data_IF_203429871177
#
_entry.id   IF_203429871177
#
_cell.length_a   1.000
_cell.length_b   1.000
_cell.length_c   1.000
_cell.angle_alpha   90.00
_cell.angle_beta   90.00
_cell.angle_gamma   90.00
#
_symmetry.space_group_name_H-M   'P 1'
#
loop_
_entity.id
_entity.type
_entity.pdbx_description
1 polymer ?
#
# COMPACT_ATOMS: atom_id res chain seq x y z
N UNK A 1 -26.67 -29.51 -23.05
CA UNK A 1 -25.95 -29.69 -21.85
C UNK A 1 -24.43 -29.94 -21.85
N UNK A 2 -24.16 -30.38 -23.12
CA UNK A 2 -22.71 -30.90 -22.96
C UNK A 2 -21.58 -29.59 -22.87
N UNK A 3 -21.91 -28.29 -24.01
CA UNK A 3 -21.63 -27.12 -24.07
C UNK A 3 -21.45 -26.38 -22.52
N UNK A 4 -21.79 -26.66 -21.72
CA UNK A 4 -22.42 -25.88 -20.94
C UNK A 4 -21.39 -26.71 -19.90
N UNK A 5 -21.29 -28.01 -19.69
CA UNK A 5 -19.94 -28.65 -19.03
C UNK A 5 -18.56 -28.30 -19.27
N UNK A 6 -18.18 -27.93 -20.80
CA UNK A 6 -16.97 -27.13 -21.40
C UNK A 6 -16.85 -26.19 -20.86
N UNK A 7 -17.28 -25.53 -20.89
CA UNK A 7 -17.66 -23.77 -20.33
C UNK A 7 -17.34 -23.79 -19.09
N UNK A 8 -17.81 -25.04 -18.08
CA UNK A 8 -17.38 -24.70 -16.78
C UNK A 8 -16.22 -25.36 -16.41
N UNK A 9 -15.75 -26.14 -17.09
CA UNK A 9 -14.51 -26.85 -17.21
C UNK A 9 -13.14 -25.52 -17.10
N UNK A 10 -14.04 -25.08 -18.66
CA UNK A 10 -12.90 -23.47 -18.94
C UNK A 10 -12.73 -22.58 -18.31
N UNK A 11 -13.64 -21.86 -17.30
CA UNK A 11 -14.11 -21.12 -16.32
C UNK A 11 -13.07 -21.68 -15.28
N UNK A 12 -13.32 -22.67 -14.40
CA UNK A 12 -12.40 -23.28 -13.37
C UNK A 12 -10.94 -23.57 -13.79
N UNK A 13 -10.29 -23.83 -14.84
CA UNK A 13 -9.43 -24.07 -14.93
C UNK A 13 -8.99 -22.44 -15.39
N UNK A 14 -9.36 -21.32 -15.84
CA UNK A 14 -9.08 -20.18 -15.87
C UNK A 14 -8.98 -19.41 -14.98
N UNK A 15 -9.87 -19.58 -13.81
CA UNK A 15 -9.55 -19.07 -12.23
C UNK A 15 -8.19 -19.86 -11.71
N UNK A 16 -7.74 -20.68 -12.01
CA UNK A 16 -6.74 -21.71 -11.17
C UNK A 16 -5.32 -20.97 -11.91
N UNK A 17 -5.41 -20.87 -12.99
CA UNK A 17 -3.96 -20.15 -13.98
C UNK A 17 -3.96 -19.15 -13.94
N UNK A 18 -5.10 -18.03 -14.08
CA UNK A 18 -4.65 -16.87 -14.28
C UNK A 18 -4.23 -15.88 -13.25
N UNK A 19 -4.56 -16.56 -11.84
CA UNK A 19 -3.79 -15.44 -10.61
C UNK A 19 -2.11 -16.44 -10.75
N UNK A 20 -2.04 -17.67 -11.12
CA UNK A 20 -0.87 -18.04 -11.16
C UNK A 20 0.16 -17.58 -12.01
N UNK A 21 -0.29 -17.52 -13.49
CA UNK A 21 0.06 -16.18 -14.49
C UNK A 21 0.69 -14.95 -14.13
N UNK A 22 -0.29 -14.14 -13.42
CA UNK A 22 -0.40 -13.02 -13.30
C UNK A 22 0.98 -13.24 -12.21
N UNK A 23 0.65 -13.76 -10.93
CA UNK A 23 2.07 -13.99 -10.22
C UNK A 23 3.32 -14.08 -10.65
N UNK A 24 3.56 -14.76 -11.46
CA UNK A 24 4.76 -15.28 -12.50
C UNK A 24 5.01 -13.96 -12.66
N UNK A 25 4.37 -13.19 -14.01
CA UNK A 25 4.09 -12.14 -14.72
C UNK A 25 4.68 -11.00 -13.87
N UNK A 26 4.35 -10.38 -12.85
CA UNK A 26 4.61 -9.79 -11.50
C UNK A 26 6.11 -10.11 -11.25
N UNK A 27 6.18 -11.55 -10.48
CA UNK A 27 7.92 -11.81 -10.45
C UNK A 27 8.86 -11.51 -11.36
N UNK A 28 8.40 -11.89 -11.81
CA UNK A 28 9.53 -11.48 -13.32
C UNK A 28 9.88 -10.50 -13.83
N UNK A 29 8.69 -9.51 -13.93
CA UNK A 29 8.84 -8.44 -14.01
C UNK A 29 9.70 -7.19 -12.90
N UNK A 30 9.55 -7.85 -11.71
CA UNK A 30 10.43 -7.44 -11.08
C UNK A 30 11.91 -7.71 -10.62
N UNK A 31 12.31 -9.32 -10.92
CA UNK A 31 12.76 -9.71 -10.53
C UNK A 31 14.18 -8.77 -11.87
N UNK A 32 13.09 -9.06 -13.37
CA UNK A 32 14.04 -8.30 -14.03
C UNK A 32 14.31 -7.05 -14.27
N UNK A 33 13.80 -6.13 -13.34
CA UNK A 33 14.52 -5.03 -13.56
C UNK A 33 15.25 -5.07 -12.68
N UNK A 34 15.00 -5.76 -11.51
CA UNK A 34 16.78 -5.33 -10.26
C UNK A 34 17.30 -5.94 -11.13
N UNK A 35 17.15 -6.82 -12.03
CA UNK A 35 18.72 -7.71 -12.70
C UNK A 35 19.44 -7.07 -13.72
N UNK A 36 18.69 -5.59 -13.89
CA UNK A 36 19.15 -4.21 -14.48
C UNK A 36 20.27 -3.65 -13.79
N UNK A 37 20.13 -3.60 -12.69
CA UNK A 37 21.63 -3.31 -11.62
C UNK A 37 22.60 -3.27 -11.75
N UNK A 38 22.73 -5.22 -12.58
CA UNK A 38 23.77 -5.79 -12.72
C UNK A 38 24.58 -4.49 -13.72
N UNK A 39 24.28 -4.41 -14.55
CA UNK A 39 24.81 -3.35 -15.46
C UNK A 39 25.20 -2.38 -15.30
N UNK A 40 25.40 -2.06 -14.04
CA UNK A 40 26.00 -1.04 -12.96
C UNK A 40 27.59 -1.38 -13.08
N UNK A 41 27.95 -2.75 -13.23
CA UNK A 41 29.13 -3.16 -12.61
C UNK A 41 29.48 -3.20 -14.05
N UNK A 42 30.97 -3.44 -14.09
CA UNK A 42 32.21 -3.56 -15.50
C UNK A 42 31.30 -5.02 -15.66
N UNK A 43 31.59 -5.55 -17.10
CA UNK A 43 30.92 -6.89 -17.67
C UNK A 43 32.07 -7.95 -16.97
N UNK A 44 33.19 -7.84 -16.15
CA UNK A 44 33.99 -8.70 -15.64
C UNK A 44 33.34 -9.76 -14.70
N UNK A 45 32.70 -8.64 -13.75
CA UNK A 45 32.56 -9.28 -12.39
C UNK A 45 30.59 -9.71 -12.43
N UNK A 46 30.40 -9.69 -13.61
CA UNK A 46 28.67 -10.11 -14.25
C UNK A 46 28.59 -11.95 -13.67
N UNK A 47 27.68 -12.25 -12.95
CA UNK A 47 27.35 -13.48 -12.58
C UNK A 47 27.82 -14.81 -13.69
N UNK A 48 27.41 -14.35 -15.04
CA UNK A 48 27.33 -15.18 -16.21
C UNK A 48 28.81 -15.23 -16.61
N UNK A 49 30.00 -13.59 -16.22
CA UNK A 49 31.49 -14.11 -16.59
C UNK A 49 32.14 -15.14 -15.48
N UNK A 50 31.60 -14.99 -14.29
CA UNK A 50 32.19 -15.79 -13.11
C UNK A 50 31.69 -16.87 -12.76
N UNK A 51 30.81 -17.38 -12.95
CA UNK A 51 29.83 -18.74 -12.99
C UNK A 51 29.40 -19.51 -13.83
N UNK A 52 29.25 -19.07 -15.25
CA UNK A 52 29.18 -19.24 -16.64
C UNK A 52 27.93 -19.49 -17.11
N UNK A 53 27.02 -19.22 -16.16
CA UNK A 53 25.45 -18.98 -16.53
C UNK A 53 24.81 -17.97 -15.85
N UNK A 54 23.93 -17.41 -16.04
CA UNK A 54 23.01 -16.23 -15.01
C UNK A 54 21.68 -17.35 -14.34
N UNK A 55 21.82 -16.33 -13.30
CA UNK A 55 21.33 -16.66 -12.05
C UNK A 55 20.41 -15.43 -11.93
N UNK A 56 18.70 -15.58 -12.62
CA UNK A 56 17.63 -14.92 -12.31
C UNK A 56 17.68 -14.46 -10.95
N UNK A 57 17.61 -13.02 -10.96
CA UNK A 57 17.56 -12.86 -9.81
C UNK A 57 18.98 -12.32 -8.87
N UNK A 58 19.84 -12.52 -9.41
CA UNK A 58 21.06 -12.16 -9.11
C UNK A 58 21.27 -10.37 -9.04
N UNK A 59 20.74 -9.85 -9.77
CA UNK A 59 21.03 -8.03 -9.60
C UNK A 59 20.01 -8.08 -8.55
N UNK A 60 18.51 -8.81 -8.11
CA UNK A 60 18.16 -8.65 -7.10
C UNK A 60 19.00 -8.34 -5.23
N UNK A 61 19.83 -9.62 -5.38
CA UNK A 61 20.46 -9.25 -4.70
C UNK A 61 21.38 -8.38 -4.49
N UNK A 62 21.91 -8.17 -5.85
CA UNK A 62 22.62 -6.36 -6.02
C UNK A 62 22.22 -5.18 -5.03
N UNK A 63 21.20 -5.14 -5.75
CA UNK A 63 20.05 -4.00 -5.54
C UNK A 63 19.70 -3.72 -3.87
N UNK A 64 19.57 -5.00 -3.29
CA UNK A 64 18.91 -5.33 -1.62
C UNK A 64 20.78 -4.87 -1.14
N UNK A 65 21.44 -5.24 -1.73
CA UNK A 65 22.92 -5.07 -1.04
C UNK A 65 23.33 -2.95 -0.96
N UNK A 66 23.38 -2.93 -2.34
CA UNK A 66 23.65 -1.48 -2.34
C UNK A 66 22.32 -0.69 -1.90
N UNK A 67 20.41 -0.95 -1.33
CA UNK A 67 20.56 0.02 -0.63
C UNK A 67 20.92 -0.69 0.95
N UNK A 68 20.96 -1.66 1.24
CA UNK A 68 21.45 -2.11 2.46
C UNK A 68 22.77 -0.78 2.65
N UNK A 69 23.66 -0.66 2.43
CA UNK A 69 25.13 -0.25 2.38
C UNK A 69 24.54 1.28 2.51
N UNK A 70 23.78 1.46 1.26
CA UNK A 70 23.25 3.02 1.22
C UNK A 70 22.81 3.45 2.56
N UNK A 71 21.56 2.73 3.32
CA UNK A 71 21.30 3.07 4.46
C UNK A 71 22.44 3.05 5.40
N UNK A 72 23.44 1.92 5.48
CA UNK A 72 24.23 1.86 6.49
C UNK A 72 25.11 3.33 6.50
N UNK A 73 25.72 3.52 5.33
CA UNK A 73 26.26 4.87 4.76
C UNK A 73 24.94 6.03 5.82
N UNK A 74 23.69 6.51 5.58
CA UNK A 74 23.05 7.31 5.91
C UNK A 74 23.00 7.77 7.16
N UNK A 75 22.86 6.45 7.95
CA UNK A 75 22.26 6.09 9.19
C UNK A 75 23.84 6.76 9.42
N UNK A 76 24.74 7.07 9.45
CA UNK A 76 26.29 7.85 10.08
C UNK A 76 26.35 8.90 9.91
N UNK A 77 26.50 9.89 11.27
CA UNK A 77 27.01 11.30 10.91
C UNK A 77 27.57 11.53 9.52
N UNK A 78 28.67 11.08 8.89
CA UNK A 78 29.10 11.61 7.35
C UNK A 78 28.11 11.29 6.38
N UNK A 79 27.52 10.35 6.63
CA UNK A 79 26.11 10.01 5.64
C UNK A 79 24.93 10.76 5.86
N UNK A 80 24.37 11.27 6.76
CA UNK A 80 23.85 12.33 7.13
C UNK A 80 23.83 13.59 6.46
N UNK A 81 25.58 13.97 6.65
CA UNK A 81 25.63 15.28 6.14
C UNK A 81 26.14 15.23 4.44
N UNK A 82 26.20 14.05 4.20
CA UNK A 82 26.23 13.78 2.41
C UNK A 82 24.81 14.14 1.91
N UNK A 83 24.03 13.24 2.85
CA UNK A 83 22.59 13.55 1.92
C UNK A 83 21.73 14.87 1.94
N UNK A 84 22.09 15.60 3.29
CA UNK A 84 21.73 17.21 2.95
C UNK A 84 23.00 18.18 2.36
N UNK A 85 23.55 17.54 1.91
CA UNK A 85 25.05 18.37 1.09
C UNK A 85 24.21 18.06 -0.38
N UNK A 86 23.46 16.52 -1.04
CA UNK A 86 22.99 16.27 -1.99
C UNK A 86 21.42 17.20 -1.79
N UNK A 87 21.10 16.79 -1.08
CA UNK A 87 19.45 18.01 -1.09
C UNK A 87 19.55 19.65 -1.24
N UNK A 88 20.68 20.34 -0.64
CA UNK A 88 21.04 21.38 -1.26
C UNK A 88 21.49 21.54 -2.49
N UNK A 89 22.25 20.75 -3.52
CA UNK A 89 22.49 20.79 -4.65
C UNK A 89 21.20 20.55 -5.76
N UNK A 90 20.33 19.46 -5.30
CA UNK A 90 19.07 19.72 -6.12
C UNK A 90 18.47 20.47 -5.69
N UNK A 91 17.79 21.47 -4.78
CA UNK A 91 17.68 22.18 -4.55
C UNK A 91 17.58 23.86 -5.24
N UNK A 92 19.21 23.52 -6.20
CA UNK A 92 19.44 24.52 -7.36
C UNK A 92 18.86 24.49 -8.15
N UNK A 93 17.98 23.50 -8.51
CA UNK A 93 17.51 22.94 -9.78
C UNK A 93 16.29 22.89 -9.73
N UNK A 94 15.48 23.98 -10.16
CA UNK A 94 13.67 24.13 -9.70
C UNK A 94 12.75 23.02 -9.68
N UNK A 95 13.03 22.51 -11.10
CA UNK A 95 12.22 21.07 -11.66
C UNK A 95 12.26 20.11 -10.56
N UNK A 96 13.62 19.71 -10.71
CA UNK A 96 14.30 18.29 -9.79
C UNK A 96 13.97 18.57 -8.47
N UNK A 97 14.04 19.90 -7.83
CA UNK A 97 14.05 20.44 -6.31
C UNK A 97 12.28 19.81 -6.28
N UNK A 98 11.67 20.19 -7.02
CA UNK A 98 9.94 19.98 -6.86
C UNK A 98 9.66 18.43 -6.73
N UNK A 99 10.01 18.07 -7.85
CA UNK A 99 9.78 16.20 -8.07
C UNK A 99 10.75 15.52 -6.69
N UNK A 100 11.88 16.00 -6.52
CA UNK A 100 11.95 15.32 -5.16
C UNK A 100 11.89 15.21 -4.23
N UNK A 101 11.61 16.46 -3.63
CA UNK A 101 10.95 16.79 -2.27
C UNK A 101 9.33 16.07 -2.30
N UNK A 102 8.55 16.44 -3.29
CA UNK A 102 7.63 15.43 -3.36
C UNK A 102 7.16 14.27 -3.03
N UNK A 103 8.23 13.21 -3.55
CA UNK A 103 8.42 12.22 -3.72
C UNK A 103 9.13 11.67 -2.06
N UNK A 104 10.08 12.64 -1.66
CA UNK A 104 11.03 12.30 -0.66
C UNK A 104 9.56 12.51 0.81
N UNK A 105 8.95 13.42 0.72
CA UNK A 105 7.77 13.79 1.50
C UNK A 105 6.52 12.71 1.71
N UNK A 106 6.25 12.56 0.44
CA UNK A 106 5.50 11.52 0.69
C UNK A 106 6.18 9.96 1.23
N UNK A 107 7.39 9.43 0.70
CA UNK A 107 8.34 8.67 1.63
C UNK A 107 8.56 8.58 3.20
N UNK A 108 8.64 9.63 3.47
CA UNK A 108 9.00 10.22 4.92
C UNK A 108 7.55 10.37 5.65
N UNK A 109 6.35 10.37 5.11
CA UNK A 109 5.08 10.50 5.34
C UNK A 109 4.61 8.69 6.10
N UNK A 110 5.20 8.33 4.47
CA UNK A 110 4.74 6.94 4.83
C UNK A 110 5.42 5.86 5.27
N UNK A 111 6.77 6.35 5.61
CA UNK A 111 7.92 5.74 6.06
C UNK A 111 8.25 6.24 7.80
N UNK A 112 7.63 7.08 8.10
CA UNK A 112 7.69 7.43 9.60
C UNK A 112 7.86 6.64 10.71
N UNK A 113 8.35 6.40 11.59
CA UNK A 113 8.43 5.52 12.82
C UNK A 113 6.87 5.47 12.92
N UNK A 114 6.32 6.66 12.81
CA UNK A 114 4.64 6.51 13.53
C UNK A 114 3.85 6.65 12.40
N UNK A 115 4.39 6.11 11.19
CA UNK A 115 3.85 5.42 9.72
C UNK A 115 2.96 4.34 9.21
N UNK A 116 1.94 4.69 10.27
CA UNK A 116 0.61 4.25 9.45
C UNK A 116 -0.11 5.21 8.12
N UNK A 117 0.23 5.13 7.17
CA UNK A 117 -0.66 6.24 6.02
C UNK A 117 -1.86 6.02 5.96
N UNK A 118 -2.20 4.88 6.42
CA UNK A 118 -3.80 4.73 6.89
C UNK A 118 -4.02 4.55 7.96
N UNK A 119 -3.92 5.02 8.42
CA UNK A 119 -3.53 4.66 10.47
C UNK A 119 -5.13 3.95 11.19
N UNK A 120 -6.32 4.14 10.46
CA UNK A 120 -7.58 3.19 10.69
C UNK A 120 -8.38 3.03 9.94
N UNK A 121 -8.68 2.24 9.41
CA UNK A 121 -10.27 1.91 8.93
C UNK A 121 -11.27 3.01 9.39
N UNK A 122 -12.23 3.73 8.23
CA UNK A 122 -13.15 4.54 8.57
C UNK A 122 -14.36 4.19 8.15
N UNK A 123 -15.77 4.61 8.72
CA UNK A 123 -17.05 4.57 7.96
C UNK A 123 -17.32 5.83 7.91
N UNK A 124 -17.50 6.17 6.95
CA UNK A 124 -18.18 7.75 6.64
C UNK A 124 -19.28 7.80 5.47
N UNK A 125 -20.24 8.64 5.82
CA UNK A 125 -21.21 9.49 4.30
C UNK A 125 -20.79 9.94 3.23
N UNK A 126 -20.32 9.36 2.17
CA UNK A 126 -20.31 10.23 0.86
C UNK A 126 -20.81 9.39 -0.18
N UNK A 127 -21.30 10.29 -1.30
CA UNK A 127 -21.34 11.48 -1.80
C UNK A 127 -22.11 11.96 -1.15
N UNK A 128 -23.16 11.52 -0.58
CA UNK A 128 -24.55 11.90 0.02
C UNK A 128 -25.38 11.51 1.63
N UNK A 129 -25.58 11.99 2.52
CA UNK A 129 -26.31 11.73 3.78
C UNK A 129 -27.09 10.09 3.52
N UNK A 130 -26.59 9.30 4.35
CA UNK A 130 -27.09 7.93 4.23
C UNK A 130 -26.89 6.70 3.74
N UNK A 131 -25.43 7.71 2.50
CA UNK A 131 -24.83 6.49 1.51
C UNK A 131 -23.78 6.19 2.23
N UNK A 132 -23.07 5.12 2.42
CA UNK A 132 -21.66 4.64 3.47
C UNK A 132 -20.78 4.30 2.76
N UNK A 133 -19.39 4.98 2.99
CA UNK A 133 -18.42 4.57 2.75
C UNK A 133 -17.02 4.04 3.35
N UNK A 134 -16.70 3.27 3.16
CA UNK A 134 -15.01 2.61 3.90
C UNK A 134 -14.28 4.15 3.55
N UNK A 135 -13.16 4.41 4.51
CA UNK A 135 -12.46 5.28 4.16
C UNK A 135 -11.59 5.20 5.32
N UNK A 136 -9.78 5.83 4.66
CA UNK A 136 -9.11 5.30 6.01
C UNK A 136 -8.37 6.90 6.39
N UNK A 137 -7.88 7.09 7.66
CA UNK A 137 -7.71 8.53 8.11
C UNK A 137 -5.88 8.31 7.74
N UNK A 138 -5.62 9.74 7.34
CA UNK A 138 -4.69 9.75 6.61
C UNK A 138 -3.81 11.20 7.66
N UNK A 139 -4.73 11.86 8.27
CA UNK A 139 -4.26 13.09 9.63
C UNK A 139 -4.79 13.59 9.77
N UNK A 140 -4.91 14.79 9.94
CA UNK A 140 -5.71 16.39 10.39
C UNK A 140 -5.17 17.38 9.31
N UNK A 141 -6.38 18.48 9.04
CA UNK A 141 -5.87 19.55 8.24
C UNK A 141 -4.49 20.25 8.38
N UNK A 142 -4.18 20.83 7.76
CA UNK A 142 -2.70 21.16 8.59
C UNK A 142 -2.60 22.49 7.39
N UNK A 143 -2.02 23.63 7.75
CA UNK A 143 -1.51 24.78 7.15
C UNK A 143 -2.88 25.73 7.15
N UNK A 144 -3.02 26.49 5.44
CA UNK A 144 -3.94 27.27 5.51
C UNK A 144 -5.17 26.09 5.44
N UNK A 145 -5.76 25.25 4.78
CA UNK A 145 -6.83 24.78 4.75
C UNK A 145 -7.49 24.65 6.21
N UNK A 146 -6.47 24.63 7.47
CA UNK A 146 -7.26 24.40 9.22
C UNK A 146 -7.75 25.42 9.98
N UNK A 147 -7.40 27.03 8.69
CA UNK A 147 -8.20 27.94 9.53
C UNK A 147 -9.28 28.06 8.60
N UNK A 148 -10.04 28.01 7.76
CA UNK A 148 -11.09 27.65 6.95
C UNK A 148 -11.89 26.95 8.01
N UNK A 149 -11.82 25.61 8.42
CA UNK A 149 -12.25 24.42 9.01
C UNK A 149 -12.40 25.04 10.49
N UNK A 150 -13.83 25.22 11.11
CA UNK A 150 -13.82 25.62 12.15
C UNK A 150 -14.30 24.08 13.16
N UNK A 151 -13.34 23.93 14.19
CA UNK A 151 -13.79 22.12 14.72
C UNK A 151 -12.65 21.27 14.50
N UNK A 152 -12.91 20.12 14.92
CA UNK A 152 -11.66 19.29 15.14
C UNK A 152 -12.42 18.35 13.42
N UNK A 153 -11.21 18.66 12.56
CA UNK A 153 -11.97 18.13 11.39
C UNK A 153 -10.14 16.51 11.20
N UNK A 154 -10.67 15.66 10.45
CA UNK A 154 -9.80 14.63 9.92
C UNK A 154 -9.80 14.53 8.30
N UNK A 155 -8.65 14.59 7.72
CA UNK A 155 -8.21 14.11 6.62
C UNK A 155 -8.36 12.20 6.30
N UNK A 156 -8.96 12.04 4.88
CA UNK A 156 -9.42 10.63 4.91
C UNK A 156 -9.04 10.50 3.39
N UNK A 157 -8.95 9.31 2.90
CA UNK A 157 -8.58 8.61 2.03
C UNK A 157 -9.97 7.85 1.58
N UNK A 158 -10.65 7.97 0.21
CA UNK A 158 -11.49 7.33 0.03
C UNK A 158 -11.37 6.93 -1.30
N UNK A 159 -11.48 5.25 -1.44
CA UNK A 159 -10.59 4.89 -2.34
C UNK A 159 -12.03 4.70 -3.54
N UNK A 160 -11.36 4.28 -4.65
CA UNK A 160 -12.50 3.59 -6.07
C UNK A 160 -11.92 1.93 -5.79
N UNK A 161 -13.53 1.43 -6.45
CA UNK A 161 -13.66 0.03 -6.18
C UNK A 161 -13.23 -0.51 -7.28
N UNK A 162 -12.93 -1.25 -8.42
CA UNK A 162 -12.07 -2.47 -7.20
C UNK A 162 -10.63 -1.93 -7.31
N UNK A 163 -10.29 -0.84 -8.00
CA UNK A 163 -8.58 -0.32 -7.55
C UNK A 163 -8.44 0.69 -6.84
N UNK A 164 -8.15 0.33 -5.69
CA UNK A 164 -8.10 1.54 -4.74
C UNK A 164 -6.75 2.31 -4.65
N UNK A 165 -6.23 2.45 -5.90
CA UNK A 165 -4.99 2.93 -6.35
C UNK A 165 -5.64 4.35 -6.34
N UNK A 166 -6.70 4.96 -6.70
CA UNK A 166 -7.25 6.02 -7.07
C UNK A 166 -8.67 6.35 -6.28
N UNK A 167 -8.72 7.14 -5.65
CA UNK A 167 -9.79 7.41 -4.96
C UNK A 167 -9.90 9.46 -4.72
N UNK A 168 -10.39 9.98 -3.87
CA UNK A 168 -10.74 11.16 -3.05
C UNK A 168 -9.90 11.29 -1.80
N UNK A 169 -9.83 12.26 -1.94
CA UNK A 169 -9.12 13.21 -0.61
C UNK A 169 -10.65 13.92 0.19
N UNK A 170 -10.61 13.85 1.18
CA UNK A 170 -11.92 14.61 1.91
C UNK A 170 -11.22 15.19 3.39
N UNK A 171 -11.68 16.51 3.84
CA UNK A 171 -11.63 16.74 5.35
C UNK A 171 -13.67 17.01 5.68
N UNK A 172 -13.48 16.08 6.49
CA UNK A 172 -14.85 15.98 7.56
C UNK A 172 -14.54 16.24 8.88
N UNK A 173 -15.64 16.85 9.53
CA UNK A 173 -16.11 16.82 11.29
C UNK A 173 -15.21 15.56 11.53
N UNK A 174 -14.72 15.36 12.64
CA UNK A 174 -14.68 14.58 13.15
C UNK A 174 -15.66 13.58 13.78
N UNK A 175 -16.75 14.54 14.37
CA UNK A 175 -17.98 13.90 14.74
C UNK A 175 -19.01 13.01 13.86
N UNK A 176 -18.43 12.93 12.27
CA UNK A 176 -19.06 12.41 11.02
C UNK A 176 -18.39 10.91 10.70
N UNK A 177 -17.44 10.65 11.10
CA UNK A 177 -16.72 10.00 10.93
C UNK A 177 -16.72 8.97 12.21
N UNK A 178 -16.98 7.14 11.95
CA UNK A 178 -17.07 6.13 12.24
C UNK A 178 -15.75 5.35 12.38
N UNK A 179 -15.06 5.35 13.75
CA UNK A 179 -14.16 4.32 13.29
C UNK A 179 -14.28 3.04 13.37
N UNK A 180 -13.66 2.21 12.95
CA UNK A 180 -14.16 0.90 12.39
C UNK A 180 -12.92 0.07 13.39
N UNK A 181 -13.03 -1.19 13.90
CA UNK A 181 -12.36 -1.87 14.55
C UNK A 181 -11.30 -2.91 13.50
N UNK A 182 -12.08 -3.16 12.12
CA UNK A 182 -11.18 -4.04 11.53
C UNK A 182 -9.90 -3.88 11.13
N UNK A 183 -8.38 -4.28 11.00
CA UNK A 183 -7.35 -3.88 10.20
C UNK A 183 -8.04 -2.81 9.06
N UNK A 184 -6.98 -2.23 8.17
CA UNK A 184 -6.76 -1.49 7.34
C UNK A 184 -6.61 -2.74 6.40
N UNK A 185 -5.99 -3.75 6.52
CA UNK A 185 -5.50 -4.92 5.62
C UNK A 185 -7.25 -5.12 5.24
N UNK A 186 -7.61 -6.02 6.55
CA UNK A 186 -9.42 -6.19 6.09
C UNK A 186 -10.00 -5.30 5.38
N UNK A 187 -10.30 -4.01 5.62
CA UNK A 187 -10.92 -2.99 4.98
C UNK A 187 -10.73 -3.10 3.32
N UNK A 188 -9.29 -2.52 2.89
CA UNK A 188 -8.90 -2.62 1.78
C UNK A 188 -9.43 -4.09 0.90
N UNK A 189 -9.05 -5.22 1.61
CA UNK A 189 -9.78 -6.82 0.54
C UNK A 189 -11.15 -6.06 0.42
N UNK A 190 -12.20 -6.02 1.42
CA UNK A 190 -13.38 -5.78 1.28
C UNK A 190 -13.80 -4.82 -0.02
N UNK A 191 -13.17 -3.83 0.14
CA UNK A 191 -13.38 -2.62 -0.86
C UNK A 191 -12.78 -3.35 -2.24
N UNK A 192 -11.59 -3.84 -2.28
CA UNK A 192 -11.06 -4.29 -3.86
C UNK A 192 -11.74 -5.34 -4.38
N UNK A 193 -12.70 -5.91 -3.19
CA UNK A 193 -13.45 -7.42 -4.01
C UNK A 193 -14.75 -6.88 -4.01
N UNK A 194 -14.91 -5.66 -3.85
CA UNK A 194 -16.61 -4.62 -4.24
C UNK A 194 -17.29 -5.34 -3.37
N UNK A 195 -17.19 -5.74 -2.03
CA UNK A 195 -18.01 -5.80 -1.14
C UNK A 195 -18.12 -7.57 -0.88
N UNK A 196 -17.76 -8.18 -1.84
CA UNK A 196 -17.48 -9.54 -1.76
C UNK A 196 -17.37 -10.15 -0.53
N UNK A 197 -16.03 -9.86 -0.67
CA UNK A 197 -15.17 -10.81 0.75
C UNK A 197 -15.55 -9.81 2.05
N UNK A 198 -16.63 -10.37 2.74
CA UNK A 198 -16.97 -9.54 4.14
C UNK A 198 -15.80 -9.52 5.12
N UNK A 199 -15.55 -8.70 5.99
CA UNK A 199 -15.05 -8.90 7.18
C UNK A 199 -16.02 -9.46 8.08
N UNK A 200 -14.99 -10.75 8.99
CA UNK A 200 -15.32 -11.12 10.02
C UNK A 200 -15.89 -10.31 10.75
N UNK A 201 -17.03 -10.19 11.80
CA UNK A 201 -17.71 -9.75 12.74
C UNK A 201 -16.59 -9.88 13.86
N UNK A 202 -16.81 -8.60 14.52
CA UNK A 202 -15.91 -8.44 15.82
C UNK A 202 -16.54 -9.50 16.74
N UNK A 203 -14.85 -10.05 17.47
CA UNK A 203 -14.74 -10.52 18.39
C UNK A 203 -15.39 -9.92 19.90
N UNK A 204 -16.94 -10.62 20.12
CA UNK A 204 -17.26 -10.04 21.46
C UNK A 204 -16.47 -10.54 22.34
N UNK A 205 -15.35 -9.36 22.94
CA UNK A 205 -15.08 -10.57 24.36
C UNK A 205 -16.18 -10.41 25.57
N UNK A 206 -16.63 -11.83 25.78
CA UNK A 206 -17.08 -12.13 26.62
C UNK A 206 -18.65 -12.92 26.63
N UNK A 207 -19.02 -13.96 25.80
CA UNK A 207 -20.06 -14.29 26.11
C UNK A 207 -19.65 -15.95 26.16
N UNK A 208 -18.78 -16.41 26.84
CA UNK A 208 -18.60 -17.72 27.27
C UNK A 208 -19.91 -18.02 28.37
N UNK A 209 -20.89 -19.08 27.95
CA UNK A 209 -21.95 -20.16 28.87
C UNK A 209 -23.13 -19.17 29.35
N UNK A 210 -23.75 -19.53 28.28
CA UNK A 210 -25.13 -19.14 28.74
C UNK A 210 -26.10 -20.26 28.04
N UNK A 211 -26.70 -21.19 28.28
CA UNK A 211 -27.39 -21.92 27.59
C UNK A 211 -28.89 -21.25 27.42
N UNK A 212 -29.38 -20.63 26.14
CA UNK A 212 -30.43 -20.12 25.93
C UNK A 212 -31.69 -21.26 25.89
N UNK A 213 -31.63 -22.36 26.86
CA UNK A 213 -33.54 -22.71 26.39
C UNK A 213 -34.16 -22.26 25.49
N UNK A 214 -34.43 -23.74 24.74
CA UNK A 214 -35.78 -23.36 23.87
C UNK A 214 -36.78 -22.98 25.31
N UNK A 215 -37.74 -22.52 24.90
CA UNK A 215 -38.89 -21.92 25.43
C UNK A 215 -40.06 -21.45 24.42
N UNK A 216 -40.42 -22.73 24.04
CA UNK A 216 -41.79 -22.71 22.78
C UNK A 216 -42.82 -21.46 23.07
N UNK A 217 -43.43 -21.13 21.28
CA UNK A 217 -44.87 -20.42 21.25
C UNK A 217 -44.84 -21.17 20.14
#
# INVERSE_FOLDING_TARGET
MRRQLIKRYFITGLLIWVPLAITTWVLTMIIGTMDQSLHLLPAAIHPRTVLGFDIPGSGAILTLLIILLTGVIAANFIGQRLVVWWERLLARIPVVNSIYNSVKQVSDTLFSSSGNAFRKALLIEYPRRGAWTIAFLTGRPGGEMARHLAGEYVSVYVPTTPNPTSGFFLMLPRSEVVELEMSVDTALKYVISMGVVAPPPPRVAGLSGGSMINRNS
#
